data_IF_649799386582
#
_entry.id   IF_649799386582
#
_cell.length_a   1.000
_cell.length_b   1.000
_cell.length_c   1.000
_cell.angle_alpha   90.00
_cell.angle_beta   90.00
_cell.angle_gamma   90.00
#
_symmetry.space_group_name_H-M   'P 1'
#
loop_
_entity.id
_entity.type
_entity.pdbx_description
1 polymer ?
#
# COMPACT_ATOMS: atom_id res chain seq x y z
N UNK A 1 4.68 16.98 5.88
CA UNK A 1 5.16 15.99 7.31
C UNK A 1 6.08 14.60 6.65
N UNK A 2 7.65 15.09 6.47
CA UNK A 2 8.47 13.85 6.56
C UNK A 2 8.66 12.75 7.57
N UNK A 3 9.59 12.02 7.85
CA UNK A 3 9.70 10.96 8.67
C UNK A 3 10.61 11.85 9.69
N UNK A 4 10.91 12.88 9.45
CA UNK A 4 11.91 13.97 10.50
C UNK A 4 11.32 14.29 10.98
N UNK A 5 10.05 14.70 11.03
CA UNK A 5 8.95 15.72 11.29
C UNK A 5 8.06 14.97 12.64
N UNK A 6 8.70 13.74 12.69
CA UNK A 6 7.88 12.58 13.88
C UNK A 6 7.66 13.77 15.32
N UNK A 7 8.59 15.23 15.50
CA UNK A 7 7.84 15.96 16.54
C UNK A 7 6.57 16.59 16.59
N UNK A 8 6.24 16.77 15.25
CA UNK A 8 4.68 17.35 15.00
C UNK A 8 3.60 16.30 15.45
N UNK A 9 3.86 15.08 15.37
CA UNK A 9 2.69 14.19 15.55
C UNK A 9 2.07 14.37 16.88
N UNK A 10 0.58 14.44 17.47
CA UNK A 10 0.08 14.72 18.48
C UNK A 10 0.14 13.71 19.51
N UNK A 11 0.97 13.59 20.47
CA UNK A 11 1.01 12.30 20.90
C UNK A 11 0.00 12.41 22.46
N UNK A 12 -1.40 13.13 22.18
CA UNK A 12 -2.32 13.22 23.26
C UNK A 12 -3.19 12.02 22.75
N UNK A 13 -3.24 11.80 21.21
CA UNK A 13 -4.60 10.89 20.47
C UNK A 13 -4.22 9.70 20.33
N UNK A 14 -5.24 8.45 21.26
CA UNK A 14 -5.67 7.22 20.96
C UNK A 14 -4.72 7.00 19.54
N UNK A 15 -4.04 6.60 19.28
CA UNK A 15 -3.01 6.07 17.85
C UNK A 15 -2.85 4.59 17.21
N UNK A 16 -3.51 4.62 15.77
CA UNK A 16 -2.61 3.13 15.41
C UNK A 16 -1.58 3.84 14.30
N UNK A 17 -0.89 2.37 13.92
CA UNK A 17 -0.01 2.53 13.32
C UNK A 17 -0.55 1.50 11.94
N UNK A 18 -0.30 2.00 10.64
CA UNK A 18 -0.02 0.87 9.67
C UNK A 18 1.13 0.71 9.12
N UNK A 19 2.27 -0.04 9.59
CA UNK A 19 3.83 0.22 8.43
C UNK A 19 3.89 -0.32 7.28
N UNK A 20 4.06 -0.06 6.38
CA UNK A 20 3.70 -0.38 5.39
C UNK A 20 5.71 -0.23 4.52
N UNK A 21 6.51 0.24 5.32
CA UNK A 21 7.92 0.88 5.31
C UNK A 21 9.32 -0.30 4.99
N UNK A 22 8.45 -0.74 6.36
CA UNK A 22 9.76 -1.82 7.01
C UNK A 22 10.33 -1.35 7.58
N UNK A 23 10.66 -0.13 8.19
CA UNK A 23 11.47 0.72 8.41
C UNK A 23 10.84 0.30 10.24
N UNK A 24 12.22 -0.53 10.80
CA UNK A 24 11.43 -0.91 12.20
C UNK A 24 12.87 0.24 12.99
N UNK A 25 13.32 0.99 12.52
CA UNK A 25 13.77 2.20 13.38
C UNK A 25 13.06 2.89 13.54
N UNK A 26 12.57 3.47 12.40
CA UNK A 26 11.49 4.73 12.57
C UNK A 26 10.13 3.75 13.45
N UNK A 27 9.60 2.72 12.83
CA UNK A 27 8.19 2.06 14.18
C UNK A 27 8.89 2.35 15.46
N UNK A 28 9.87 2.01 15.96
CA UNK A 28 10.72 2.35 17.32
C UNK A 28 10.32 3.57 17.78
N UNK A 29 10.59 4.60 17.19
CA UNK A 29 10.82 5.84 17.32
C UNK A 29 9.38 6.20 17.53
N UNK A 30 8.17 5.98 16.51
CA UNK A 30 7.52 6.18 16.92
C UNK A 30 6.35 5.23 18.27
N UNK A 31 6.63 4.17 18.01
CA UNK A 31 6.08 3.44 19.16
C UNK A 31 6.81 4.31 20.97
N UNK A 32 8.22 4.92 21.04
CA UNK A 32 8.66 4.98 22.31
C UNK A 32 7.38 6.31 22.35
N UNK A 33 7.41 7.12 21.31
CA UNK A 33 6.68 8.32 21.55
C UNK A 33 5.17 8.89 21.64
N UNK A 34 4.65 7.66 21.54
CA UNK A 34 2.99 7.84 21.59
C UNK A 34 2.71 7.38 22.95
N UNK A 35 3.99 6.05 23.02
CA UNK A 35 3.98 5.32 24.61
C UNK A 35 2.58 4.47 24.66
N UNK A 36 1.83 4.46 25.70
CA UNK A 36 0.45 4.39 26.18
C UNK A 36 -0.75 4.58 25.01
N UNK A 37 -0.39 6.05 24.59
CA UNK A 37 -1.17 6.20 22.80
C UNK A 37 -1.35 5.47 21.70
N UNK A 38 -0.02 4.63 21.90
CA UNK A 38 0.08 3.63 20.82
C UNK A 38 -1.25 2.55 21.10
N UNK A 39 -2.35 2.44 20.34
CA UNK A 39 -3.26 1.03 21.04
C UNK A 39 -2.72 0.48 20.25
N UNK A 40 -2.46 -0.11 18.61
CA UNK A 40 -2.13 -0.68 17.85
C UNK A 40 -1.19 -0.64 16.78
N UNK A 41 -0.65 -1.66 16.75
CA UNK A 41 0.70 -1.36 15.31
C UNK A 41 0.20 -2.78 14.33
N UNK A 42 -0.05 -2.16 13.41
CA UNK A 42 0.12 -3.57 12.35
C UNK A 42 1.29 -3.05 10.93
N UNK A 43 1.84 -4.16 10.85
CA UNK A 43 2.90 -4.12 9.94
C UNK A 43 2.61 -4.97 8.91
N UNK A 44 2.71 -4.79 7.27
CA UNK A 44 2.55 -5.16 6.22
C UNK A 44 3.33 -5.70 5.36
N UNK A 45 3.39 -6.17 5.13
CA UNK A 45 4.45 -6.81 3.60
C UNK A 45 5.76 -7.06 4.06
N UNK A 46 6.35 -7.92 4.83
CA UNK A 46 8.23 -7.90 5.27
C UNK A 46 7.83 -9.71 4.49
N UNK A 47 8.59 -9.54 3.68
CA UNK A 47 8.37 -10.64 2.80
C UNK A 47 9.64 -12.22 3.18
N UNK A 48 10.30 -11.52 4.47
CA UNK A 48 10.98 -12.52 5.06
C UNK A 48 10.88 -12.58 6.71
N UNK A 49 9.67 -13.58 6.91
CA UNK A 49 8.74 -14.14 7.98
C UNK A 49 10.43 -14.12 9.00
N UNK A 50 11.22 -14.78 8.79
CA UNK A 50 12.25 -15.12 9.79
C UNK A 50 13.31 -14.13 9.89
N UNK A 51 13.79 -13.34 8.90
CA UNK A 51 14.72 -12.71 9.18
C UNK A 51 14.33 -11.03 9.48
N UNK A 52 12.88 -10.74 9.81
CA UNK A 52 12.24 -9.50 10.21
C UNK A 52 12.60 -9.16 11.94
N UNK A 53 13.29 -9.90 12.71
CA UNK A 53 13.59 -9.93 13.96
C UNK A 53 14.69 -8.73 14.12
N UNK A 54 13.89 -7.55 13.75
CA UNK A 54 14.23 -6.04 14.60
C UNK A 54 13.65 -6.07 15.18
N UNK A 55 13.93 -5.97 16.13
CA UNK A 55 13.16 -5.64 18.01
C UNK A 55 12.56 -3.96 17.61
N UNK A 56 11.69 -4.12 16.90
CA UNK A 56 10.32 -2.67 16.81
C UNK A 56 10.38 -1.92 18.22
N UNK A 57 10.45 -2.85 19.35
CA UNK A 57 10.04 -2.56 20.78
C UNK A 57 8.85 -2.08 20.74
N UNK A 58 7.98 -2.88 20.42
CA UNK A 58 6.37 -2.62 19.98
C UNK A 58 5.64 -4.01 21.26
N UNK A 59 4.68 -4.03 21.97
CA UNK A 59 3.97 -4.65 22.98
C UNK A 59 3.39 -5.84 21.86
N UNK A 60 3.78 -7.04 21.54
CA UNK A 60 3.30 -7.90 20.99
C UNK A 60 1.95 -7.88 21.19
N UNK A 61 1.17 -8.12 22.41
CA UNK A 61 -0.22 -8.03 22.10
C UNK A 61 -0.98 -7.15 21.73
N UNK A 62 0.10 -5.65 21.32
CA UNK A 62 -0.78 -4.82 20.60
C UNK A 62 -0.23 -4.72 19.11
N UNK A 63 0.18 -5.66 19.03
CA UNK A 63 1.25 -5.88 17.31
C UNK A 63 0.81 -6.90 16.64
N UNK A 64 0.46 -6.92 15.05
CA UNK A 64 0.58 -7.55 14.17
C UNK A 64 1.09 -7.52 12.67
N UNK A 65 0.98 -8.86 12.67
CA UNK A 65 1.64 -8.90 10.93
C UNK A 65 1.09 -9.30 10.28
N UNK A 66 0.38 -8.22 8.99
CA UNK A 66 -0.31 -8.59 8.35
C UNK A 66 0.24 -9.14 6.99
N UNK A 67 -0.08 -10.61 6.53
CA UNK A 67 0.21 -11.31 5.75
C UNK A 67 -0.59 -11.52 4.67
N UNK A 68 -0.28 -10.84 3.86
CA UNK A 68 -2.04 -11.09 2.71
C UNK A 68 -2.10 -12.57 2.88
N UNK A 69 -0.79 -13.39 1.79
CA UNK A 69 -0.79 -14.45 1.62
C UNK A 69 -1.75 -15.65 2.38
N UNK A 70 -1.39 -15.50 3.76
CA UNK A 70 -2.33 -16.14 4.55
C UNK A 70 -3.74 -15.68 4.68
N UNK A 71 -4.16 -14.54 4.10
CA UNK A 71 -5.41 -14.05 4.82
C UNK A 71 -6.14 -14.45 3.31
N UNK A 72 -5.73 -15.09 1.60
CA UNK A 72 -6.22 -15.68 0.58
C UNK A 72 -6.33 -17.03 1.29
N UNK A 73 -5.36 -17.38 1.76
CA UNK A 73 -5.41 -18.65 1.80
C UNK A 73 -6.76 -19.50 3.09
N UNK A 74 -6.82 -18.42 4.09
CA UNK A 74 -8.26 -18.03 4.77
C UNK A 74 -9.04 -18.16 4.47
N UNK A 75 -9.47 -16.98 3.20
CA UNK A 75 -10.84 -16.82 2.28
C UNK A 75 -10.71 -18.09 1.33
N UNK A 76 -10.19 -18.83 0.94
CA UNK A 76 -9.67 -19.58 -0.07
C UNK A 76 -10.72 -21.00 0.77
N UNK A 77 -10.55 -21.04 1.43
CA UNK A 77 -10.83 -22.31 2.86
C UNK A 77 -12.13 -21.68 3.29
N UNK A 78 -12.41 -20.45 4.03
CA UNK A 78 -13.74 -20.37 3.85
C UNK A 78 -14.73 -20.11 3.07
N UNK A 79 -14.66 -19.52 1.58
CA UNK A 79 -15.73 -19.09 0.94
C UNK A 79 -15.45 -20.60 -0.58
N UNK A 80 -14.47 -21.30 -0.50
CA UNK A 80 -14.06 -22.24 -1.32
C UNK A 80 -13.60 -21.16 -2.28
N UNK A 81 -12.65 -21.63 -3.18
CA UNK A 81 -12.07 -20.91 -4.69
C UNK A 81 -13.11 -19.96 -5.40
N UNK A 82 -13.81 -20.76 -5.87
CA UNK A 82 -15.06 -19.95 -6.46
C UNK A 82 -15.47 -18.70 -5.71
N UNK A 83 -16.07 -19.08 -4.51
CA UNK A 83 -16.19 -18.07 -3.67
C UNK A 83 -15.86 -16.68 -3.85
N UNK A 84 -14.61 -16.94 -3.51
CA UNK A 84 -13.34 -15.75 -3.36
C UNK A 84 -13.03 -15.29 -4.93
N UNK A 85 -12.92 -15.66 -6.04
CA UNK A 85 -13.01 -15.21 -7.25
C UNK A 85 -13.90 -14.28 -7.26
N UNK A 86 -15.25 -15.17 -7.03
CA UNK A 86 -16.67 -14.03 -7.45
C UNK A 86 -16.66 -12.80 -6.39
N UNK A 87 -16.50 -13.13 -5.15
CA UNK A 87 -16.11 -11.94 -4.34
C UNK A 87 -15.19 -10.53 -4.73
N UNK A 88 -13.85 -11.79 -5.11
CA UNK A 88 -12.54 -10.57 -5.73
C UNK A 88 -13.14 -9.49 -7.01
N UNK A 89 -13.74 -10.46 -8.35
CA UNK A 89 -14.05 -9.78 -9.23
C UNK A 89 -15.08 -8.56 -8.86
N UNK A 90 -15.90 -9.02 -7.99
CA UNK A 90 -17.22 -8.02 -8.11
C UNK A 90 -16.52 -6.93 -7.20
N UNK A 91 -15.96 -6.86 -6.41
CA UNK A 91 -15.12 -5.95 -5.21
C UNK A 91 -13.83 -5.04 -6.30
N UNK A 92 -13.62 -5.59 -7.57
CA UNK A 92 -12.46 -4.92 -8.72
C UNK A 92 -13.53 -4.26 -9.37
N UNK A 93 -14.61 -5.10 -9.85
CA UNK A 93 -15.65 -4.14 -10.95
C UNK A 93 -16.11 -3.00 -10.19
N UNK A 94 -16.89 -3.26 -8.54
CA UNK A 94 -17.49 -2.03 -8.06
C UNK A 94 -15.99 -0.79 -7.98
N UNK A 95 -14.98 -1.28 -7.35
CA UNK A 95 -13.98 -0.50 -7.42
C UNK A 95 -13.51 0.28 -8.41
N UNK A 96 -13.35 -0.10 -9.81
CA UNK A 96 -13.21 0.02 -10.71
C UNK A 96 -13.73 1.00 -11.18
N UNK A 97 -14.94 0.38 -10.99
CA UNK A 97 -16.40 1.67 -11.22
C UNK A 97 -16.65 2.99 -10.65
N UNK A 98 -15.63 2.55 -9.18
CA UNK A 98 -16.37 4.17 -7.93
C UNK A 98 -15.03 5.21 -8.23
N UNK A 99 -13.87 4.53 -9.20
CA UNK A 99 -12.53 5.11 -9.12
C UNK A 99 -12.37 6.26 -10.28
N UNK A 100 -13.62 5.53 -11.25
CA UNK A 100 -13.79 6.88 -12.45
C UNK A 100 -14.96 7.96 -12.06
N UNK A 101 -15.40 7.90 -10.67
CA UNK A 101 -15.65 9.33 -10.47
C UNK A 101 -15.00 10.48 -9.89
N UNK A 102 -13.06 10.15 -9.50
CA UNK A 102 -12.47 10.85 -8.68
C UNK A 102 -11.10 10.91 -9.55
N UNK A 103 -10.70 9.47 -9.77
CA UNK A 103 -9.37 9.52 -10.64
C UNK A 103 -9.64 9.70 -11.56
N UNK A 104 -8.59 10.47 -12.51
CA UNK A 104 -8.38 11.34 -13.88
C UNK A 104 -7.33 10.43 -14.33
N UNK A 105 -7.33 10.36 -15.76
CA UNK A 105 -6.40 9.18 -16.25
C UNK A 105 -5.23 10.20 -17.14
N UNK A 106 -3.68 10.95 -17.27
CA UNK A 106 -2.83 10.75 -17.71
C UNK A 106 -2.35 10.11 -18.75
N UNK A 107 -2.08 10.05 -19.93
CA UNK A 107 -2.11 9.15 -20.83
C UNK A 107 -0.65 9.94 -21.58
N UNK A 108 0.82 9.15 -21.19
CA UNK A 108 1.81 9.56 -21.84
C UNK A 108 2.42 8.78 -23.09
N UNK A 109 3.39 8.99 -24.06
CA UNK A 109 3.48 8.68 -25.38
C UNK A 109 5.21 7.58 -25.18
N UNK A 110 5.55 6.38 -24.98
CA UNK A 110 6.68 6.24 -25.31
C UNK A 110 7.04 6.47 -24.18
N UNK A 111 8.83 5.90 -24.15
CA UNK A 111 9.48 6.06 -23.10
C UNK A 111 9.99 7.62 -22.77
N UNK A 112 9.56 8.06 -23.91
CA UNK A 112 9.94 9.66 -23.93
C UNK A 112 8.84 10.25 -22.79
N UNK A 113 7.46 9.99 -22.78
CA UNK A 113 6.90 10.70 -22.05
C UNK A 113 7.34 10.23 -20.70
N UNK A 114 7.37 8.70 -20.27
CA UNK A 114 7.65 8.32 -19.04
C UNK A 114 8.62 8.59 -18.53
N UNK A 115 10.02 9.01 -19.38
CA UNK A 115 11.43 9.86 -18.85
C UNK A 115 11.23 11.01 -18.42
N UNK A 116 9.81 11.98 -18.67
CA UNK A 116 9.17 12.98 -18.56
C UNK A 116 8.64 13.20 -17.13
N UNK A 117 7.79 12.44 -17.53
CA UNK A 117 7.21 12.29 -15.80
C UNK A 117 7.16 11.74 -14.90
N UNK A 118 8.35 10.65 -15.28
CA UNK A 118 8.87 10.36 -13.65
C UNK A 118 9.51 10.90 -12.66
N UNK A 119 10.31 11.86 -12.60
CA UNK A 119 10.84 12.72 -12.00
C UNK A 119 10.12 13.28 -10.73
N UNK A 120 8.81 13.71 -11.56
CA UNK A 120 7.40 13.74 -10.75
C UNK A 120 6.74 13.03 -10.28
N UNK A 121 6.58 11.50 -10.09
CA UNK A 121 6.37 10.38 -9.51
C UNK A 121 7.31 10.47 -8.50
N UNK A 122 8.60 10.13 -8.95
CA UNK A 122 9.60 9.66 -7.85
C UNK A 122 9.42 10.84 -6.45
N UNK A 123 9.12 12.06 -7.04
CA UNK A 123 9.32 13.30 -5.88
C UNK A 123 7.64 13.37 -5.10
N UNK A 124 7.20 12.73 -5.64
CA UNK A 124 5.62 12.95 -4.75
C UNK A 124 4.92 14.09 -5.36
N UNK A 125 4.92 14.79 -6.53
CA UNK A 125 4.44 15.78 -7.08
C UNK A 125 3.12 15.43 -8.34
N UNK A 126 2.68 14.18 -8.31
CA UNK A 126 1.62 14.17 -8.81
C UNK A 126 0.26 14.47 -7.86
N UNK A 127 -0.43 14.62 -8.46
CA UNK A 127 -1.68 15.23 -7.67
C UNK A 127 -2.07 13.40 -7.66
N UNK A 128 -3.21 13.47 -5.86
CA UNK A 128 -3.50 12.19 -5.64
C UNK A 128 -4.49 11.61 -6.44
N UNK A 129 -5.26 12.13 -6.92
CA UNK A 129 -6.25 12.01 -8.45
C UNK A 129 -5.91 11.96 -9.49
N UNK A 130 -4.18 11.73 -9.66
CA UNK A 130 -3.65 11.35 -11.55
C UNK A 130 -3.32 10.31 -11.02
N UNK A 131 -4.08 9.48 -12.17
CA UNK A 131 -3.18 7.91 -12.55
C UNK A 131 -2.58 8.34 -14.05
N UNK A 132 -1.25 7.60 -14.39
CA UNK A 132 -0.57 7.93 -15.50
C UNK A 132 -0.63 6.32 -16.06
N UNK A 133 -0.92 6.84 -17.20
CA UNK A 133 -0.50 5.37 -18.39
C UNK A 133 0.71 5.87 -19.10
N UNK A 134 1.43 4.96 -19.65
CA UNK A 134 2.29 5.34 -20.60
C UNK A 134 1.52 4.31 -21.69
N UNK A 135 1.33 4.53 -22.60
CA UNK A 135 1.02 4.07 -23.94
C UNK A 135 2.55 3.62 -24.75
N UNK A 136 2.54 2.49 -25.04
CA UNK A 136 3.96 2.20 -26.09
C UNK A 136 3.23 2.32 -27.49
N UNK A 137 3.62 2.93 -27.91
CA UNK A 137 2.94 2.58 -29.70
C UNK A 137 4.08 1.75 -29.65
N UNK A 138 3.47 0.30 -30.70
CA UNK A 138 4.67 -0.41 -30.51
C UNK A 138 4.17 -2.27 -30.54
N UNK A 139 3.32 -2.53 -29.98
CA UNK A 139 2.66 -3.70 -30.09
C UNK A 139 1.24 -4.10 -31.07
N UNK A 140 1.97 -4.46 -32.03
CA UNK A 140 0.31 -4.71 -33.30
C UNK A 140 -0.82 -5.39 -32.43
N UNK A 141 -1.97 -4.38 -32.61
CA UNK A 141 -3.20 -4.66 -32.79
C UNK A 141 -3.24 -5.81 -34.39
N UNK A 142 -2.28 -7.08 -33.89
CA UNK A 142 -2.66 -8.15 -35.46
C UNK A 142 -4.04 -8.86 -34.69
N UNK A 143 -4.86 -8.50 -35.56
CA UNK A 143 -5.99 -9.00 -36.14
C UNK A 143 -6.69 -10.30 -35.63
N UNK A 144 -7.96 -9.87 -35.57
CA UNK A 144 -9.13 -11.49 -35.18
C UNK A 144 -8.73 -11.71 -36.86
N UNK A 145 -8.59 -12.96 -36.61
CA UNK A 145 -9.39 -13.83 -37.61
C UNK A 145 -9.59 -15.29 -36.87
#
# INVERSE_FOLDING_TARGET
MTYDELDQINTSLPTVIVDMSGNSALLKRLAQRLGENLNYSIRVGLTHWAESQGDAGLDETKSEFFFVPSYIQQRMKDWGPQGFSERSERFMHASAAWSRNWLKIRTVEGLSGLAEIYPAICQGKLAADEGVVVAISGMNQNKAE
#
